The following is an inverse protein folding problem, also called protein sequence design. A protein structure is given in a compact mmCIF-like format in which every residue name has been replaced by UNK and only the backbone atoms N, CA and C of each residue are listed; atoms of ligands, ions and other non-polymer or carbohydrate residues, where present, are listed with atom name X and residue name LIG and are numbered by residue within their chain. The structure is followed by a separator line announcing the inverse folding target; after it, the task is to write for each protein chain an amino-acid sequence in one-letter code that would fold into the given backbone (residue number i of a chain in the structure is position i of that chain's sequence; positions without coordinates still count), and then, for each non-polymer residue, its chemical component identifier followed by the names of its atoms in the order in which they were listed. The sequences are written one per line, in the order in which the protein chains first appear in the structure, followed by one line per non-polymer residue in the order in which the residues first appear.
data_IF_547233933738
#
_entry.id   IF_547233933738
#
_cell.length_a   1.000
_cell.length_b   1.000
_cell.length_c   1.000
_cell.angle_alpha   90.00
_cell.angle_beta   90.00
_cell.angle_gamma   90.00
#
_symmetry.space_group_name_H-M   'P 1'
#
loop_
_entity.id
_entity.type
_entity.pdbx_description
1 polymer ?
#
# COMPACT_ATOMS: atom_id res chain seq x y z
N UNK A 1 -4.04 -22.44 6.19
CA UNK A 1 -2.83 -21.76 6.02
C UNK A 1 -1.63 -21.78 7.25
N UNK A 2 -2.02 -21.74 8.27
CA UNK A 2 -0.89 -22.67 9.08
C UNK A 2 0.18 -23.37 8.91
N UNK A 3 0.24 -24.80 8.83
CA UNK A 3 1.26 -25.12 7.72
C UNK A 3 2.07 -24.80 6.97
N UNK A 4 1.55 -23.75 5.76
CA UNK A 4 2.25 -23.32 4.78
C UNK A 4 3.54 -22.25 5.64
N UNK A 5 2.68 -21.29 6.70
CA UNK A 5 3.77 -20.36 7.19
C UNK A 5 4.45 -20.72 8.06
N UNK A 6 4.14 -22.06 8.45
CA UNK A 6 5.30 -22.59 9.61
C UNK A 6 6.43 -23.76 8.60
N UNK A 7 6.04 -23.75 7.52
CA UNK A 7 6.74 -25.21 6.75
C UNK A 7 8.43 -24.52 6.88
N UNK A 8 9.33 -25.40 7.25
CA UNK A 8 10.67 -25.10 7.47
C UNK A 8 11.02 -23.97 6.38
N UNK A 9 10.71 -24.44 5.31
CA UNK A 9 11.31 -24.05 3.63
C UNK A 9 10.75 -21.98 3.41
N UNK A 10 9.29 -22.30 4.20
CA UNK A 10 8.71 -20.88 4.42
C UNK A 10 9.50 -19.80 5.44
N UNK A 11 10.12 -20.47 6.67
CA UNK A 11 10.56 -19.96 7.55
C UNK A 11 11.56 -19.84 7.17
N UNK A 12 12.69 -20.39 6.95
CA UNK A 12 13.98 -20.45 5.93
C UNK A 12 13.71 -18.78 5.07
N UNK A 13 12.90 -18.92 4.00
CA UNK A 13 12.98 -17.98 3.43
C UNK A 13 12.15 -16.83 3.62
N UNK A 14 11.71 -16.50 4.78
CA UNK A 14 10.95 -15.78 5.24
C UNK A 14 9.58 -15.29 4.19
N UNK A 15 8.90 -16.17 3.57
CA UNK A 15 8.12 -16.34 2.89
C UNK A 15 7.13 -15.32 2.93
N UNK A 16 6.23 -15.41 4.50
CA UNK A 16 5.18 -14.75 4.89
C UNK A 16 6.06 -13.87 6.43
N UNK A 17 5.60 -12.79 5.99
CA UNK A 17 6.00 -11.68 7.15
C UNK A 17 4.53 -11.32 8.01
N UNK A 18 4.59 -10.53 9.41
CA UNK A 18 3.97 -10.30 10.13
C UNK A 18 4.07 -8.71 10.30
N UNK A 19 2.81 -8.19 9.81
CA UNK A 19 2.89 -6.54 9.61
C UNK A 19 1.37 -6.39 10.25
N UNK A 20 1.09 -5.77 11.07
CA UNK A 20 0.26 -4.81 11.81
C UNK A 20 -0.71 -6.27 12.31
N UNK A 21 -0.22 -6.89 12.58
CA UNK A 21 -0.54 -8.32 13.38
C UNK A 21 -1.43 -9.15 12.52
N UNK A 22 -1.06 -8.99 11.45
CA UNK A 22 -1.51 -9.97 9.83
C UNK A 22 -0.13 -10.37 9.34
N UNK A 23 -0.64 -11.97 9.62
CA UNK A 23 0.53 -12.81 8.23
C UNK A 23 0.21 -12.71 7.01
N UNK A 24 1.01 -12.01 6.45
CA UNK A 24 0.65 -11.74 4.83
C UNK A 24 2.05 -12.45 3.78
N UNK A 25 2.01 -12.71 3.03
CA UNK A 25 3.36 -13.02 1.82
C UNK A 25 4.11 -11.58 2.17
N UNK A 26 5.46 -11.90 1.94
CA UNK A 26 6.04 -11.07 1.62
C UNK A 26 6.57 -10.73 0.19
N UNK A 27 6.98 -9.38 -0.21
CA UNK A 27 7.15 -9.38 -1.78
C UNK A 27 8.04 -10.33 -2.22
N UNK A 28 7.61 -10.52 -3.73
CA UNK A 28 8.50 -11.84 -5.12
C UNK A 28 8.11 -11.02 -5.93
N UNK A 29 9.32 -11.37 -6.71
CA UNK A 29 10.52 -12.52 -6.59
C UNK A 29 11.26 -11.19 -5.60
N UNK A 30 12.64 -12.17 -4.93
CA UNK A 30 13.08 -11.48 -4.12
C UNK A 30 14.58 -10.73 -5.00
N UNK A 31 14.78 -9.84 -5.26
CA UNK A 31 15.70 -9.06 -5.89
C UNK A 31 17.18 -9.33 -4.77
N UNK A 32 17.95 -9.41 -5.36
CA UNK A 32 19.05 -8.93 -4.59
C UNK A 32 19.97 -7.53 -4.94
N UNK A 33 19.75 -6.83 -5.45
CA UNK A 33 20.42 -5.49 -5.43
C UNK A 33 19.53 -4.48 -5.02
N UNK A 34 17.80 -4.44 -5.56
CA UNK A 34 16.65 -3.97 -4.85
C UNK A 34 15.29 -4.31 -4.32
N UNK A 35 15.63 -4.88 -2.93
CA UNK A 35 14.61 -5.59 -2.69
C UNK A 35 13.57 -4.80 -2.03
N UNK A 36 12.62 -5.70 -2.47
CA UNK A 36 11.01 -5.04 -2.91
C UNK A 36 10.34 -5.09 -0.75
N UNK A 37 10.17 -4.41 0.03
CA UNK A 37 9.23 -4.28 0.79
C UNK A 37 7.94 -3.48 0.75
N UNK A 38 7.25 -3.59 1.77
CA UNK A 38 5.78 -3.55 2.09
C UNK A 38 5.99 -2.01 2.56
N UNK A 39 5.58 -1.17 1.68
CA UNK A 39 5.63 0.35 2.18
C UNK A 39 4.56 1.33 2.94
N UNK A 40 3.68 0.32 3.19
CA UNK A 40 2.33 1.13 3.47
C UNK A 40 0.71 0.19 3.78
N UNK A 41 -0.12 0.75 4.48
CA UNK A 41 -0.94 -0.65 4.67
C UNK A 41 -1.82 -0.02 3.31
N UNK A 42 -3.11 -0.57 2.76
CA UNK A 42 -4.02 -0.18 2.18
C UNK A 42 -4.75 0.86 2.10
N UNK A 43 -5.33 2.06 1.20
CA UNK A 43 -5.55 2.97 1.23
C UNK A 43 -6.96 2.87 1.39
N UNK A 44 -7.64 4.41 2.45
CA UNK A 44 -9.05 4.34 2.49
C UNK A 44 -9.52 4.86 1.16
N UNK A 45 -10.30 4.88 0.93
CA UNK A 45 -11.33 5.66 -0.69
C UNK A 45 -11.31 7.21 0.22
N UNK A 46 -10.27 7.44 -1.23
CA UNK A 46 -10.60 9.25 -1.10
C UNK A 46 -9.10 9.52 -0.19
N UNK A 47 -8.43 9.05 0.19
CA UNK A 47 -7.02 8.91 1.11
C UNK A 47 -5.93 9.76 1.09
N UNK A 48 -6.04 9.72 -0.70
CA UNK A 48 -5.16 10.45 -1.31
C UNK A 48 -5.10 11.39 -2.34
N UNK A 49 -6.71 11.95 -2.46
CA UNK A 49 -7.20 12.63 -3.58
C UNK A 49 -6.42 13.81 -3.52
N UNK A 50 -6.13 14.82 -2.23
CA UNK A 50 -5.88 15.98 -2.32
C UNK A 50 -3.85 16.07 -3.06
N UNK A 51 -3.93 15.22 -1.97
CA UNK A 51 -2.23 14.50 -2.49
C UNK A 51 -1.85 14.70 -3.98
N UNK A 52 -2.32 14.01 -5.04
CA UNK A 52 -2.56 13.65 -6.05
C UNK A 52 -3.10 14.82 -7.11
N UNK A 53 -3.94 15.01 -6.44
CA UNK A 53 -4.57 16.56 -7.29
C UNK A 53 -4.16 18.15 -7.14
N UNK A 54 -2.98 18.14 -6.02
CA UNK A 54 -2.70 18.98 -5.52
C UNK A 54 -1.19 18.97 -5.99
N UNK A 55 -0.56 18.20 -5.33
CA UNK A 55 1.30 17.91 -5.07
C UNK A 55 1.77 17.48 -6.90
N UNK A 56 0.27 16.45 -7.62
CA UNK A 56 1.12 16.03 -8.59
C UNK A 56 0.26 16.48 -9.77
N UNK A 57 -0.76 17.23 -9.92
CA UNK A 57 -1.60 17.44 -10.27
C UNK A 57 -1.95 19.04 -10.77
N UNK A 58 -1.13 19.91 -9.73
CA UNK A 58 -0.99 21.30 -9.40
C UNK A 58 -2.39 21.68 -9.29
N UNK A 59 -3.47 21.53 -8.78
CA UNK A 59 -4.60 21.75 -8.84
C UNK A 59 -5.03 22.93 -7.24
N UNK A 60 -5.18 23.85 -7.27
CA UNK A 60 -5.06 24.50 -6.34
C UNK A 60 -6.31 24.30 -5.60
N UNK A 61 -6.10 24.63 -4.39
CA UNK A 61 -7.52 24.60 -2.86
C UNK A 61 -8.69 24.73 -3.46
N UNK A 62 -9.12 25.69 -4.39
CA UNK A 62 -10.12 26.12 -4.56
C UNK A 62 -10.66 25.01 -6.02
N UNK A 63 -10.01 24.72 -6.84
CA UNK A 63 -10.53 23.86 -7.54
C UNK A 63 -10.95 22.24 -7.24
N UNK A 64 -9.47 22.08 -6.03
CA UNK A 64 -10.02 20.87 -5.38
C UNK A 64 -11.83 21.10 -4.67
N UNK A 65 -11.51 21.67 -3.87
CA UNK A 65 -12.75 21.96 -3.39
C UNK A 65 -14.25 21.79 -4.40
N UNK A 66 -14.04 22.70 -5.01
CA UNK A 66 -15.36 22.63 -6.23
C UNK A 66 -15.33 21.59 -6.69
N UNK A 67 -14.31 20.62 -6.74
CA UNK A 67 -14.80 18.95 -7.31
C UNK A 67 -15.28 18.33 -6.34
N UNK A 68 -15.29 18.59 -4.98
CA UNK A 68 -15.76 18.12 -3.90
C UNK A 68 -17.30 18.16 -3.94
N UNK A 69 -17.85 19.65 -3.85
CA UNK A 69 -18.84 20.35 -3.87
C UNK A 69 -19.72 19.29 -4.88
N UNK A 70 -19.18 19.18 -5.86
CA UNK A 70 -19.83 18.65 -7.04
C UNK A 70 -20.09 17.36 -7.24
N UNK A 71 -19.28 16.32 -6.07
CA UNK A 71 -19.39 15.29 -6.30
C UNK A 71 -18.33 14.00 -7.16
N UNK A 72 -17.51 14.52 -7.34
CA UNK A 72 -17.03 14.30 -8.68
C UNK A 72 -15.62 13.24 -8.49
N UNK A 73 -15.23 13.91 -7.20
CA UNK A 73 -14.35 13.32 -6.07
C UNK A 73 -14.61 13.23 -4.86
N UNK A 74 -14.13 11.94 -3.80
CA UNK A 74 -14.69 12.24 -2.63
C UNK A 74 -13.59 12.45 -1.52
#
# INVERSE_FOLDING_TARGET
MDEATRHPHNVERGTFIELNGITQPAPAPRFSETPGSVQRPPAHAGQHTDEVLGEWLGLDAGAIAALRENGTVA
#
